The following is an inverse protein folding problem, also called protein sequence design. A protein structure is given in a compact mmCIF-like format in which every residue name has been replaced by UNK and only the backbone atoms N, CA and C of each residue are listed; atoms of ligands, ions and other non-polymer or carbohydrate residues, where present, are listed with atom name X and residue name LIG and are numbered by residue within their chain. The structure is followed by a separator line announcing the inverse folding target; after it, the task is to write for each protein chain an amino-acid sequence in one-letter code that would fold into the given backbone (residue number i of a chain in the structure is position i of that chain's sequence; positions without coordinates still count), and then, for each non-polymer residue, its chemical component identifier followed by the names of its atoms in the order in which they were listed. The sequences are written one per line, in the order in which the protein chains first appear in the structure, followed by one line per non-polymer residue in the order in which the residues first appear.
data_IF_837812556996
#
_entry.id   IF_837812556996
#
_cell.length_a   1.000
_cell.length_b   1.000
_cell.length_c   1.000
_cell.angle_alpha   90.00
_cell.angle_beta   90.00
_cell.angle_gamma   90.00
#
_symmetry.space_group_name_H-M   'P 1'
#
loop_
_entity.id
_entity.type
_entity.pdbx_description
1 polymer ?
#
# COMPACT_ATOMS: atom_id res chain seq x y z
N UNK A 1 -7.05 -2.25 8.97
CA UNK A 1 -6.55 -1.78 9.77
C UNK A 1 -6.75 -0.70 10.53
N UNK A 2 -6.12 -1.09 11.41
CA UNK A 2 -6.62 -0.13 13.26
C UNK A 2 -5.39 1.17 13.01
N UNK A 3 -6.85 2.41 13.11
CA UNK A 3 -5.79 3.33 12.83
C UNK A 3 -5.16 3.54 13.75
N UNK A 4 -5.52 2.91 15.17
CA UNK A 4 -4.49 3.15 16.81
C UNK A 4 -3.07 2.37 16.08
N UNK A 5 -3.52 1.17 15.58
CA UNK A 5 -1.83 0.41 15.37
C UNK A 5 -1.10 1.80 14.73
N UNK A 6 -1.13 2.32 13.99
CA UNK A 6 -0.35 3.49 12.96
C UNK A 6 -0.03 4.50 14.26
N UNK A 7 -1.19 4.96 14.72
CA UNK A 7 -0.70 6.00 15.77
C UNK A 7 0.54 5.71 16.83
N UNK A 8 -0.31 4.34 17.54
CA UNK A 8 1.19 3.70 18.23
C UNK A 8 2.41 3.31 17.58
N UNK A 9 2.34 3.14 16.73
CA UNK A 9 3.83 2.90 15.70
C UNK A 9 4.60 4.41 15.93
N UNK A 10 3.94 5.13 15.47
CA UNK A 10 3.90 6.44 14.91
C UNK A 10 5.23 7.34 16.37
N UNK A 11 3.89 7.65 17.10
CA UNK A 11 3.99 7.52 18.87
C UNK A 11 5.74 6.83 19.23
N UNK A 12 5.67 5.17 19.22
CA UNK A 12 6.67 4.89 19.71
C UNK A 12 8.14 4.62 18.34
N UNK A 13 7.74 5.29 17.59
CA UNK A 13 9.07 4.80 16.33
C UNK A 13 9.47 6.31 15.67
N UNK A 14 8.27 7.09 15.21
CA UNK A 14 8.48 8.14 14.22
C UNK A 14 8.99 8.22 13.18
N UNK A 15 9.95 8.69 12.96
CA UNK A 15 10.79 9.18 11.75
C UNK A 15 11.06 7.59 11.51
N UNK A 16 11.81 6.76 12.35
CA UNK A 16 11.77 5.59 11.53
C UNK A 16 10.92 4.09 11.26
N UNK A 17 9.59 4.60 12.17
CA UNK A 17 8.42 4.16 11.48
C UNK A 17 7.93 4.54 10.11
N UNK A 18 7.93 5.59 9.74
CA UNK A 18 7.54 6.33 8.32
C UNK A 18 8.75 6.14 7.41
N UNK A 19 9.66 5.90 7.67
CA UNK A 19 11.05 5.69 6.66
C UNK A 19 10.88 3.83 5.99
N UNK A 20 10.73 3.44 7.48
CA UNK A 20 10.51 1.56 6.77
C UNK A 20 9.10 1.66 5.94
N UNK A 21 8.55 2.04 6.46
CA UNK A 21 6.59 1.41 5.83
C UNK A 21 6.35 2.34 4.78
N UNK A 22 6.87 3.83 4.59
CA UNK A 22 6.10 4.94 3.78
C UNK A 22 7.23 5.41 2.69
N UNK A 23 7.16 5.71 1.74
CA UNK A 23 8.07 6.41 0.99
C UNK A 23 7.55 8.02 1.24
N UNK A 24 8.54 8.78 0.33
CA UNK A 24 8.59 10.68 0.44
C UNK A 24 7.85 11.07 0.66
N UNK A 25 7.12 10.49 -0.85
CA UNK A 25 5.96 11.07 -1.58
C UNK A 25 4.44 11.15 -0.92
N UNK A 26 4.74 9.43 0.31
CA UNK A 26 3.12 8.80 0.53
C UNK A 26 3.44 9.96 2.18
N UNK A 27 4.33 10.01 2.36
CA UNK A 27 4.57 10.95 4.04
C UNK A 27 4.07 12.30 3.90
N UNK A 28 4.85 13.36 2.46
CA UNK A 28 4.28 14.34 1.96
C UNK A 28 2.51 14.49 1.95
N UNK A 29 2.02 13.87 0.73
CA UNK A 29 0.72 13.49 0.68
C UNK A 29 -0.16 13.22 1.97
N UNK A 30 0.68 12.93 3.13
CA UNK A 30 -0.15 12.76 4.36
C UNK A 30 0.16 13.49 5.58
N UNK A 31 -0.11 14.67 5.23
CA UNK A 31 -0.25 15.73 6.27
C UNK A 31 -1.67 16.45 6.97
N UNK A 32 -1.63 17.18 7.77
CA UNK A 32 -2.50 18.26 8.34
C UNK A 32 -3.47 16.95 9.30
N UNK A 33 -4.51 17.66 9.88
CA UNK A 33 -5.46 16.69 10.79
C UNK A 33 -5.78 15.46 10.76
N UNK A 34 -6.03 14.65 9.22
CA UNK A 34 -6.29 13.81 9.19
C UNK A 34 -4.86 12.64 8.82
N UNK A 35 -3.75 12.79 9.04
CA UNK A 35 -2.49 12.45 8.72
C UNK A 35 -2.22 10.73 9.60
N UNK A 36 -2.90 10.72 10.38
CA UNK A 36 -2.93 9.22 10.84
C UNK A 36 -3.70 8.19 10.49
N UNK A 37 -4.80 8.95 9.85
CA UNK A 37 -5.87 8.07 9.11
C UNK A 37 -5.53 7.91 7.44
N UNK A 38 -4.53 9.13 6.83
CA UNK A 38 -4.31 8.86 5.83
C UNK A 38 -3.30 7.93 5.50
N UNK A 39 -2.20 7.70 6.53
CA UNK A 39 -1.14 6.84 6.52
C UNK A 39 -1.53 5.55 6.16
N UNK A 40 -3.19 5.41 7.98
CA UNK A 40 -3.80 4.25 7.68
C UNK A 40 -3.98 3.24 6.83
N UNK A 41 -4.79 4.79 6.11
CA UNK A 41 -5.15 3.45 4.87
C UNK A 41 -4.15 3.50 3.76
N UNK A 42 -3.28 3.92 3.58
CA UNK A 42 -2.03 3.98 2.70
C UNK A 42 -1.29 2.33 3.15
N UNK A 43 -1.24 1.99 4.65
CA UNK A 43 -0.60 0.82 5.25
C UNK A 43 -1.57 -0.65 4.86
N UNK A 44 -3.26 0.10 4.86
CA UNK A 44 -4.06 -0.97 4.30
C UNK A 44 -3.84 -1.54 2.71
N UNK A 45 -3.91 -0.35 1.95
CA UNK A 45 -3.36 -0.87 0.61
C UNK A 45 -2.16 -1.45 0.27
N UNK A 46 -0.97 -1.20 1.48
CA UNK A 46 0.02 -2.28 1.15
C UNK A 46 -0.14 -3.44 1.12
N UNK A 47 -0.99 -3.52 2.22
CA UNK A 47 -1.40 -5.49 3.15
C UNK A 47 -2.39 -5.86 1.64
N UNK A 48 -3.01 -5.12 1.29
CA UNK A 48 -3.71 -5.68 0.44
C UNK A 48 -3.18 -5.78 -0.99
N UNK A 49 -1.96 -5.35 -1.36
CA UNK A 49 -1.16 -5.99 -2.22
C UNK A 49 -0.30 -7.05 -1.86
N UNK A 50 -0.01 -7.06 -0.54
CA UNK A 50 1.12 -7.96 -0.19
C UNK A 50 0.14 -9.78 -0.78
N UNK A 51 -1.35 -9.20 0.38
CA UNK A 51 -1.96 -10.37 -0.06
C UNK A 51 -2.36 -10.80 -1.63
N UNK A 52 -2.50 -9.92 -2.45
CA UNK A 52 -3.04 -10.33 -3.42
C UNK A 52 -1.52 -10.64 -4.63
N UNK A 53 -0.83 -10.74 -3.71
CA UNK A 53 0.76 -11.68 -4.40
C UNK A 53 0.18 -13.27 -4.46
N UNK A 54 -0.41 -13.86 -3.21
CA UNK A 54 -1.07 -14.97 -2.69
C UNK A 54 0.85 -15.86 -2.70
N UNK A 55 1.73 -15.28 -1.76
CA UNK A 55 2.93 -15.65 -1.39
C UNK A 55 3.28 -15.21 -0.33
N UNK A 56 2.51 -15.88 0.82
CA UNK A 56 3.11 -15.69 2.24
C UNK A 56 4.67 -15.20 2.46
N UNK A 57 5.19 -16.20 2.17
CA UNK A 57 6.91 -16.47 2.65
C UNK A 57 7.33 -15.48 1.75
N UNK A 58 6.90 -14.75 1.03
CA UNK A 58 7.96 -13.76 0.35
C UNK A 58 7.99 -12.34 1.27
N UNK A 59 9.40 -12.32 1.34
CA UNK A 59 9.38 -10.55 2.09
C UNK A 59 9.31 -9.10 0.65
N UNK A 60 7.81 -8.83 1.49
CA UNK A 60 7.96 -7.69 0.01
C UNK A 60 8.20 -6.35 0.85
N UNK A 61 9.22 -5.81 0.48
CA UNK A 61 9.28 -4.10 0.63
C UNK A 61 8.20 -2.93 0.80
N UNK A 62 7.72 -2.70 2.08
CA UNK A 62 6.74 -1.70 1.83
C UNK A 62 6.87 -0.60 0.93
N UNK A 63 8.18 -0.08 0.83
CA UNK A 63 7.96 0.96 0.30
C UNK A 63 8.66 0.72 -1.01
N UNK A 64 8.43 -0.72 -1.53
CA UNK A 64 8.34 -0.93 -3.03
C UNK A 64 6.42 -0.37 -3.61
N UNK A 65 6.05 -0.49 -2.54
CA UNK A 65 4.24 -0.68 -2.92
C UNK A 65 3.93 0.94 -2.47
N UNK A 66 3.82 1.99 -3.26
CA UNK A 66 3.52 3.38 -3.30
C UNK A 66 1.83 3.69 -3.18
N UNK A 67 1.49 4.08 -2.76
CA UNK A 67 -0.40 5.23 -2.87
C UNK A 67 0.47 6.52 -3.89
N UNK A 68 0.05 6.71 -4.93
CA UNK A 68 0.60 8.24 -5.13
C UNK A 68 -1.07 8.75 -5.82
N UNK A 69 -0.96 9.69 -5.47
CA UNK A 69 -2.35 11.09 -5.54
C UNK A 69 -2.11 11.43 -7.36
N UNK A 70 -1.74 11.58 -8.09
CA UNK A 70 -1.51 11.86 -9.26
C UNK A 70 -3.20 11.42 -10.16
N UNK A 71 -3.17 12.72 -10.26
CA UNK A 71 -4.44 12.96 -10.75
C UNK A 71 -6.17 12.68 -9.46
N UNK A 72 -6.80 12.70 -10.09
CA UNK A 72 -8.34 12.75 -9.56
C UNK A 72 -8.21 11.81 -8.04
N UNK A 73 -7.94 10.18 -8.76
CA UNK A 73 -7.87 9.15 -7.70
C UNK A 73 -6.47 8.12 -7.65
N UNK A 74 -6.25 7.84 -6.07
CA UNK A 74 -5.02 7.13 -5.91
C UNK A 74 -5.02 6.32 -6.96
N UNK A 75 -3.92 5.75 -7.21
CA UNK A 75 -2.94 4.60 -7.66
C UNK A 75 -2.09 4.37 -6.91
N UNK A 76 -1.54 2.80 -7.45
CA UNK A 76 -0.36 2.19 -7.23
C UNK A 76 0.66 2.31 -8.43
N UNK A 77 1.79 2.46 -7.09
CA UNK A 77 3.18 2.41 -8.51
C UNK A 77 3.55 1.54 -7.76
N UNK A 78 4.10 0.05 -8.20
CA UNK A 78 5.36 -0.92 -7.85
C UNK A 78 6.63 -0.54 -8.16
N UNK A 79 7.29 -0.79 -7.37
CA UNK A 79 8.79 -0.74 -7.99
C UNK A 79 9.73 -1.86 -7.52
N UNK A 80 11.07 -1.71 -8.07
CA UNK A 80 12.12 -2.52 -7.31
C UNK A 80 11.36 -4.30 -7.43
N UNK A 81 11.41 -5.21 -6.16
CA UNK A 81 11.51 -6.29 -6.39
C UNK A 81 9.75 -6.71 -6.66
N UNK A 82 9.11 -5.87 -6.07
CA UNK A 82 7.92 -5.85 -6.09
C UNK A 82 7.05 -5.88 -6.87
N UNK A 83 7.74 -4.69 -8.34
CA UNK A 83 7.24 -4.93 -9.34
C UNK A 83 7.65 -5.71 -10.39
N UNK A 84 9.18 -6.35 -10.08
CA UNK A 84 9.38 -7.41 -10.19
C UNK A 84 8.51 -8.41 -10.54
N UNK A 85 8.16 -9.13 -9.61
CA UNK A 85 7.38 -9.90 -8.96
C UNK A 85 5.88 -10.15 -9.68
N UNK A 86 5.52 -8.53 -9.52
CA UNK A 86 4.01 -8.28 -10.55
C UNK A 86 4.33 -9.10 -12.03
N UNK A 87 5.43 -8.42 -12.49
CA UNK A 87 5.14 -8.90 -14.59
C UNK A 87 5.68 -10.36 -13.90
N UNK A 88 6.09 -11.03 -13.08
CA UNK A 88 6.49 -12.82 -13.15
C UNK A 88 5.10 -13.28 -13.02
N UNK A 89 4.09 -12.63 -12.26
CA UNK A 89 2.77 -13.09 -12.20
C UNK A 89 1.94 -12.42 -13.45
N UNK A 90 2.42 -11.69 -14.27
CA UNK A 90 1.74 -11.35 -15.35
C UNK A 90 0.59 -10.39 -14.95
N UNK A 91 0.96 -9.41 -13.83
CA UNK A 91 0.17 -8.17 -13.43
C UNK A 91 0.03 -7.11 -14.78
N UNK A 92 -1.44 -6.91 -15.40
CA UNK A 92 -1.43 -6.37 -16.56
C UNK A 92 -2.09 -4.74 -16.11
N UNK A 93 -3.06 -4.91 -14.44
CA UNK A 93 -3.72 -3.88 -14.66
C UNK A 93 -3.81 -3.75 -13.26
N UNK A 94 -3.90 -2.62 -12.13
CA UNK A 94 -4.85 -2.95 -10.78
C UNK A 94 -5.23 -1.33 -10.71
N UNK A 95 -6.54 -1.38 -9.48
CA UNK A 95 -6.85 -0.64 -9.11
C UNK A 95 -7.12 -0.09 -7.66
N UNK A 96 -7.46 1.17 -6.93
CA UNK A 96 -7.31 0.85 -5.66
C UNK A 96 -8.27 2.07 -4.99
N UNK A 97 -9.00 1.21 -4.00
CA UNK A 97 -9.77 2.45 -3.39
C UNK A 97 -9.60 2.21 -1.81
N UNK A 98 -9.42 3.59 -1.33
CA UNK A 98 -9.49 3.77 0.16
C UNK A 98 -10.40 4.25 1.03
N UNK A 99 -10.33 4.22 2.16
CA UNK A 99 -11.69 4.39 2.94
C UNK A 99 -11.20 4.58 3.99
N UNK A 100 -11.91 5.18 5.21
CA UNK A 100 -11.25 4.94 6.60
C UNK A 100 -12.48 6.05 7.25
N UNK A 101 -12.41 5.22 8.65
CA UNK A 101 -13.41 5.68 9.64
C UNK A 101 -12.54 6.24 10.87
N UNK A 102 -13.29 6.67 11.82
CA UNK A 102 -12.50 7.52 13.01
C UNK A 102 -11.56 6.08 13.62
N UNK A 103 -11.76 5.12 13.49
CA UNK A 103 -10.86 3.77 13.97
C UNK A 103 -10.52 2.66 13.40
N UNK A 104 -10.82 2.80 11.65
CA UNK A 104 -10.71 1.70 10.91
C UNK A 104 -10.08 2.13 9.63
N UNK A 105 -9.23 2.02 9.23
CA UNK A 105 -9.11 2.36 7.56
C UNK A 105 -9.22 0.55 6.74
N UNK A 106 -9.27 0.72 5.54
CA UNK A 106 -9.69 -0.09 4.62
C UNK A 106 -9.03 0.57 3.05
N UNK A 107 -8.45 -0.94 2.40
CA UNK A 107 -8.36 -0.79 1.21
C UNK A 107 -8.85 -2.16 0.44
N UNK A 108 -9.14 -1.66 -1.17
CA UNK A 108 -9.69 -2.79 -1.85
C UNK A 108 -8.67 -2.53 -3.31
N UNK A 109 -8.16 -3.56 -2.98
CA UNK A 109 -6.83 -3.86 -4.32
C UNK A 109 -8.02 -4.25 -5.25
N UNK A 110 -7.70 -4.52 -6.69
CA UNK A 110 -8.23 -5.39 -7.70
C UNK A 110 -7.13 -5.55 -8.75
N UNK A 111 -6.51 -6.86 -9.17
CA UNK A 111 -5.89 -6.56 -9.93
C UNK A 111 -6.26 -7.58 -11.03
N UNK A 112 -5.57 -7.71 -12.02
CA UNK A 112 -6.43 -8.33 -13.42
C UNK A 112 -4.74 -8.46 -13.80
N UNK A 113 -4.70 -10.03 -13.60
CA UNK A 113 -3.27 -10.68 -14.59
C UNK A 113 -3.72 -11.31 -15.84
N UNK A 114 -2.63 -11.66 -16.89
CA UNK A 114 -2.33 -12.33 -17.92
C UNK A 114 -3.13 -13.53 -17.07
N UNK A 115 -4.03 -14.23 -18.08
CA UNK A 115 -4.54 -15.29 -18.05
C UNK A 115 -2.80 -16.44 -18.67
N UNK A 116 -2.49 -17.36 -17.76
CA UNK A 116 -1.56 -18.25 -18.36
C UNK A 116 -2.22 -19.07 -19.45
N UNK A 117 -1.26 -19.41 -20.51
CA UNK A 117 -1.43 -20.19 -21.46
C UNK A 117 -1.71 -21.63 -21.18
N UNK A 118 -2.79 -22.64 -21.65
CA UNK A 118 -3.04 -23.49 -21.20
C UNK A 118 -2.53 -24.67 -21.85
N UNK A 119 -1.36 -25.84 -21.56
CA UNK A 119 -1.06 -26.45 -22.33
C UNK A 119 -1.95 -27.84 -23.03
#
# INVERSE_FOLDING_TARGET
VAVGDVRDSLAAFGERYLRKVFTAGEVSDCNGRNRVHSLAARFAAKEAVIKAFAEPDMPFPLREIEVTLDGPLPQLRLSGTVAERARHQGWVSSSLSLSHAECHAMAVVLVVCRQADSE
#
